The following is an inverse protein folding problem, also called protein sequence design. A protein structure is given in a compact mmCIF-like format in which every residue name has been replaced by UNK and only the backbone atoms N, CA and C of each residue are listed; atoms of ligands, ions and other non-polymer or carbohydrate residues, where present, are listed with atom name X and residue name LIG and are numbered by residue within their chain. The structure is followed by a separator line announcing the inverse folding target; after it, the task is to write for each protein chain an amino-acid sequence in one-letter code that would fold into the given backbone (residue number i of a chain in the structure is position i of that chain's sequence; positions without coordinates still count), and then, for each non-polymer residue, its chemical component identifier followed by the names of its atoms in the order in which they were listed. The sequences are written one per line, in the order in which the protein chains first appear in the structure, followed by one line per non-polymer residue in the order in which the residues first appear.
data_IF_403855691328
#
_entry.id   IF_403855691328
#
_cell.length_a   1.000
_cell.length_b   1.000
_cell.length_c   1.000
_cell.angle_alpha   90.00
_cell.angle_beta   90.00
_cell.angle_gamma   90.00
#
_symmetry.space_group_name_H-M   'P 1'
#
loop_
_entity.id
_entity.type
_entity.pdbx_description
1 polymer ?
#
# COMPACT_ATOMS: atom_id res chain seq x y z
N UNK A 1 -2.34 0.58 3.48
CA UNK A 1 -3.26 1.01 4.40
C UNK A 1 -3.65 3.00 4.95
N UNK A 2 -2.74 3.24 5.82
CA UNK A 2 -2.98 4.68 6.00
C UNK A 2 -2.99 5.63 4.90
N UNK A 3 -2.11 5.46 3.89
CA UNK A 3 -1.91 6.25 2.58
C UNK A 3 -3.70 5.98 1.72
N UNK A 4 -3.92 4.95 1.90
CA UNK A 4 -5.60 4.69 0.85
C UNK A 4 -6.61 5.50 1.96
N UNK A 5 -6.32 4.90 3.34
CA UNK A 5 -7.50 5.73 4.58
C UNK A 5 -7.65 7.17 4.57
N UNK A 6 -6.27 8.04 4.57
CA UNK A 6 -6.10 8.89 4.52
C UNK A 6 -6.26 10.41 3.16
N UNK A 7 -5.99 9.30 2.14
CA UNK A 7 -6.56 9.79 1.22
C UNK A 7 -7.54 10.29 0.39
N UNK A 8 -8.57 8.85 0.90
CA UNK A 8 -9.95 8.59 0.70
C UNK A 8 -10.75 9.77 1.85
N UNK A 9 -10.53 10.18 2.75
CA UNK A 9 -11.18 10.46 3.94
C UNK A 9 -10.82 12.36 3.49
N UNK A 10 -9.60 12.75 2.75
CA UNK A 10 -9.38 13.89 2.40
C UNK A 10 -10.13 14.25 1.12
N UNK A 11 -10.11 13.52 0.23
CA UNK A 11 -10.47 13.48 -0.81
C UNK A 11 -12.59 13.85 -0.73
N UNK A 12 -12.89 12.82 0.18
CA UNK A 12 -14.46 12.52 0.59
C UNK A 12 -14.91 13.68 1.18
N UNK A 13 -13.82 14.46 1.80
CA UNK A 13 -14.12 15.72 2.89
C UNK A 13 -14.45 16.70 1.86
N UNK A 14 -13.39 17.02 0.37
CA UNK A 14 -13.43 17.78 -0.82
C UNK A 14 -15.06 17.94 -1.22
N UNK A 15 -15.70 16.67 -0.77
CA UNK A 15 -17.00 16.60 -1.36
C UNK A 15 -18.05 16.90 -0.38
N UNK A 16 -17.45 17.87 0.71
CA UNK A 16 -18.74 18.29 1.25
C UNK A 16 -18.92 16.93 2.97
N UNK A 17 -18.04 15.80 3.13
CA UNK A 17 -18.44 15.00 4.08
C UNK A 17 -17.18 15.40 5.13
N UNK A 18 -18.02 15.03 6.21
CA UNK A 18 -16.87 14.90 7.71
C UNK A 18 -16.72 13.74 7.29
N UNK A 19 -15.45 14.29 7.80
CA UNK A 19 -14.49 12.26 8.43
C UNK A 19 -13.60 12.40 9.33
N UNK A 20 -14.37 10.94 10.30
CA UNK A 20 -13.64 11.10 11.19
C UNK A 20 -12.52 9.89 11.21
N UNK A 21 -11.55 10.04 11.68
CA UNK A 21 -10.07 9.16 11.54
C UNK A 21 -10.14 8.64 12.83
N UNK A 22 -10.53 7.45 13.33
CA UNK A 22 -10.45 6.92 14.21
C UNK A 22 -8.86 5.77 14.51
N UNK A 23 -8.02 6.03 15.43
CA UNK A 23 -6.79 5.08 15.37
C UNK A 23 -6.31 5.08 17.01
N UNK A 24 -5.16 3.75 17.58
CA UNK A 24 -4.92 3.52 18.32
C UNK A 24 -3.80 4.75 18.63
N UNK A 25 -3.87 5.32 19.48
CA UNK A 25 -2.52 6.36 20.19
C UNK A 25 -1.49 5.25 20.24
N UNK A 26 -0.47 5.94 19.69
CA UNK A 26 0.90 4.77 19.45
C UNK A 26 2.37 5.80 19.85
N UNK A 27 2.00 7.41 20.36
CA UNK A 27 2.99 8.13 20.81
C UNK A 27 1.93 8.61 21.91
N UNK A 28 2.75 8.88 23.35
CA UNK A 28 1.91 9.74 24.22
C UNK A 28 2.17 11.09 24.05
N UNK A 29 3.13 11.73 22.88
CA UNK A 29 2.83 13.03 22.85
C UNK A 29 1.73 13.31 21.85
N UNK A 30 1.20 12.72 20.87
CA UNK A 30 -0.04 12.98 20.61
C UNK A 30 -1.40 13.67 21.05
N UNK A 31 -2.15 14.76 20.33
CA UNK A 31 -2.94 15.05 21.08
C UNK A 31 -4.47 14.24 20.89
N UNK A 32 -5.37 13.95 21.73
CA UNK A 32 -6.35 13.20 21.33
C UNK A 32 -6.96 13.32 20.25
N UNK A 33 -6.98 14.94 19.98
CA UNK A 33 -7.58 14.79 18.54
C UNK A 33 -6.73 16.26 17.59
N UNK A 34 -6.59 16.17 16.41
CA UNK A 34 -6.70 17.07 15.70
C UNK A 34 -7.18 16.73 14.07
N UNK A 35 -7.82 18.50 13.79
CA UNK A 35 -8.07 18.59 12.58
C UNK A 35 -6.83 18.54 11.10
N UNK A 36 -6.73 17.49 10.35
CA UNK A 36 -5.45 17.46 9.66
C UNK A 36 -6.25 18.30 8.45
N UNK A 37 -7.24 18.79 7.79
CA UNK A 37 -7.79 19.53 7.32
C UNK A 37 -9.27 19.67 7.28
N UNK A 38 -10.07 21.13 6.57
CA UNK A 38 -11.43 21.09 6.69
C UNK A 38 -12.16 20.04 6.51
N UNK A 39 -13.15 19.40 7.62
CA UNK A 39 -13.92 18.40 7.36
C UNK A 39 -13.54 16.79 7.74
N UNK A 40 -12.17 17.24 8.05
CA UNK A 40 -11.19 15.99 8.16
C UNK A 40 -10.89 15.68 9.32
N UNK A 41 -10.83 15.14 10.98
CA UNK A 41 -10.03 15.24 11.94
C UNK A 41 -9.73 13.59 12.37
N UNK A 42 -8.64 13.71 12.80
CA UNK A 42 -8.09 12.51 13.51
C UNK A 42 -8.26 12.12 14.90
N UNK A 43 -8.79 11.23 15.58
CA UNK A 43 -8.80 11.43 16.87
C UNK A 43 -7.83 9.77 17.32
N UNK A 44 -6.89 10.50 18.07
CA UNK A 44 -5.74 9.17 18.71
C UNK A 44 -6.71 8.64 20.41
N UNK A 45 -6.95 7.38 19.81
CA UNK A 45 -7.77 6.68 20.83
C UNK A 45 -6.99 6.22 21.88
N UNK A 46 -7.28 5.91 23.31
CA UNK A 46 -6.24 5.26 24.25
C UNK A 46 -7.12 3.97 24.37
N UNK A 47 -6.22 3.11 23.88
CA UNK A 47 -6.40 1.28 23.60
C UNK A 47 -4.70 0.83 23.69
N UNK A 48 -4.58 0.46 24.71
CA UNK A 48 -3.19 -0.32 25.24
C UNK A 48 -2.07 0.65 25.46
N UNK A 49 -0.98 0.37 25.41
CA UNK A 49 0.36 1.62 25.74
C UNK A 49 0.33 2.38 24.52
N UNK A 50 0.60 3.33 24.68
CA UNK A 50 1.23 4.79 23.78
C UNK A 50 2.10 4.58 23.32
N UNK A 51 2.53 3.29 22.16
CA UNK A 51 3.81 3.59 21.32
C UNK A 51 3.70 2.11 20.46
N UNK A 52 4.54 2.59 19.47
CA UNK A 52 4.59 1.39 18.30
C UNK A 52 4.55 -0.23 18.86
N UNK A 53 3.77 -1.14 18.43
CA UNK A 53 3.56 -2.34 18.62
C UNK A 53 3.22 -3.39 17.53
N UNK A 54 4.48 -4.43 17.49
CA UNK A 54 4.76 -5.00 16.66
C UNK A 54 3.53 -5.90 16.11
N UNK A 55 2.77 -5.84 14.43
CA UNK A 55 1.95 -6.86 14.10
C UNK A 55 1.28 -8.19 14.70
N UNK A 56 2.41 -8.75 15.04
CA UNK A 56 2.54 -9.83 16.02
C UNK A 56 1.40 -9.63 17.14
N UNK A 57 1.84 -8.80 18.12
CA UNK A 57 1.37 -8.16 19.44
C UNK A 57 -0.15 -7.30 18.94
N UNK A 58 -0.61 -7.13 18.32
CA UNK A 58 -1.75 -6.59 18.02
C UNK A 58 -2.81 -6.86 18.35
N UNK A 59 -3.23 -8.13 18.19
CA UNK A 59 -4.47 -8.69 18.53
C UNK A 59 -5.31 -8.81 19.68
N UNK A 60 -4.26 -8.66 20.84
CA UNK A 60 -4.97 -8.27 22.52
C UNK A 60 -5.03 -6.92 22.59
N UNK A 61 -4.87 -6.12 21.54
CA UNK A 61 -5.57 -4.48 21.73
C UNK A 61 -6.87 -4.42 20.74
N UNK A 62 -7.13 -5.78 20.34
CA UNK A 62 -8.82 -5.49 19.69
C UNK A 62 -9.85 -4.94 20.78
N UNK A 63 -9.87 -5.26 21.84
CA UNK A 63 -10.35 -5.25 22.93
C UNK A 63 -10.83 -3.77 23.36
N UNK A 64 -9.00 -3.48 23.92
CA UNK A 64 -9.09 -2.13 24.19
C UNK A 64 -9.32 -1.28 23.52
N UNK A 65 -9.20 -1.75 22.13
CA UNK A 65 -9.42 -0.59 21.12
C UNK A 65 -10.89 -0.81 20.52
N UNK A 66 -11.89 -1.55 20.73
CA UNK A 66 -13.71 -1.65 20.47
C UNK A 66 -13.94 -1.04 22.31
N UNK A 67 -13.62 -0.83 23.42
CA UNK A 67 -14.33 -0.03 24.43
C UNK A 67 -13.58 1.10 23.67
N UNK A 68 -12.66 1.70 23.55
CA UNK A 68 -12.32 3.13 23.03
C UNK A 68 -13.35 3.34 21.84
N UNK A 69 -13.30 3.23 21.41
CA UNK A 69 -14.16 3.38 19.81
C UNK A 69 -15.97 3.40 20.36
N UNK A 70 -16.46 2.83 21.82
CA UNK A 70 -17.78 2.63 22.04
C UNK A 70 -17.87 3.58 23.09
N UNK A 71 -16.31 4.26 24.27
CA UNK A 71 -16.51 5.45 24.42
C UNK A 71 -16.74 6.44 23.60
N UNK A 72 -16.22 6.56 22.63
CA UNK A 72 -15.77 7.85 21.68
C UNK A 72 -17.94 8.21 21.09
N UNK A 73 -18.14 6.87 21.06
CA UNK A 73 -19.24 7.55 20.62
C UNK A 73 -20.34 7.53 21.10
N UNK A 74 -20.42 7.72 22.77
CA UNK A 74 -20.94 7.70 24.44
C UNK A 74 -20.69 9.44 23.95
N UNK A 75 -19.69 9.81 23.63
CA UNK A 75 -19.26 11.42 23.45
C UNK A 75 -20.28 12.18 22.89
N UNK A 76 -20.92 13.31 23.66
CA UNK A 76 -21.90 13.92 22.62
C UNK A 76 -21.15 15.18 22.00
N UNK A 77 -22.10 14.98 20.29
CA UNK A 77 -21.85 15.43 19.10
C UNK A 77 -20.88 14.24 18.31
N UNK A 78 -20.67 12.89 18.78
CA UNK A 78 -19.81 12.07 18.09
C UNK A 78 -21.26 11.39 17.44
N UNK A 79 -20.82 11.60 16.06
CA UNK A 79 -22.41 10.53 15.35
C UNK A 79 -21.49 10.36 13.82
N UNK A 80 -22.01 9.14 13.49
CA UNK A 80 -21.77 8.62 12.28
C UNK A 80 -22.67 7.86 11.54
N UNK A 81 -22.70 8.46 9.65
CA UNK A 81 -23.54 7.61 8.98
C UNK A 81 -22.77 6.22 8.49
N UNK A 82 -22.07 6.02 8.95
CA UNK A 82 -20.92 5.01 8.10
C UNK A 82 -20.02 4.60 9.18
N UNK A 83 -19.71 3.11 9.27
CA UNK A 83 -18.13 3.32 9.76
C UNK A 83 -17.72 2.14 8.92
N UNK A 84 -16.29 2.70 7.68
CA UNK A 84 -15.61 1.82 7.27
C UNK A 84 -14.26 1.66 8.49
N UNK A 85 -14.20 0.27 8.00
CA UNK A 85 -13.16 -0.16 9.01
C UNK A 85 -11.85 -0.31 7.96
N UNK A 86 -10.71 -0.12 8.35
CA UNK A 86 -9.40 -0.34 7.24
C UNK A 86 -8.91 -1.40 7.89
N UNK A 87 -8.14 -2.63 7.28
CA UNK A 87 -7.60 -3.85 7.81
C UNK A 87 -8.59 -4.98 8.88
N UNK A 88 -8.67 -6.40 9.52
CA UNK A 88 -8.97 -7.13 10.01
C UNK A 88 -9.16 -6.58 11.54
N UNK A 89 -8.22 -5.86 12.04
CA UNK A 89 -8.29 -4.93 13.41
C UNK A 89 -8.88 -4.16 13.36
N UNK A 90 -9.43 -3.52 12.90
CA UNK A 90 -10.25 -2.45 12.97
C UNK A 90 -11.20 -2.63 12.78
N UNK A 91 -11.82 -3.40 11.88
CA UNK A 91 -13.24 -4.62 11.36
C UNK A 91 -13.89 -5.21 12.62
N UNK A 92 -12.80 -5.80 12.95
CA UNK A 92 -13.35 -7.01 14.27
C UNK A 92 -13.58 -6.27 15.66
N UNK A 93 -13.34 -4.73 15.68
CA UNK A 93 -13.08 -4.25 17.05
C UNK A 93 -14.44 -3.11 16.74
N UNK A 94 -14.21 -2.69 15.37
CA UNK A 94 -16.10 -1.77 15.07
C UNK A 94 -17.02 -2.13 14.90
N UNK A 95 -17.27 -3.47 14.32
CA UNK A 95 -18.20 -4.35 13.66
C UNK A 95 -19.54 -4.44 14.83
N UNK A 96 -18.86 -4.76 15.66
CA UNK A 96 -20.15 -4.43 16.94
C UNK A 96 -20.95 -3.42 17.53
N UNK A 97 -19.44 -2.33 17.07
CA UNK A 97 -20.14 -0.78 17.56
C UNK A 97 -21.05 -0.72 16.50
N UNK A 98 -21.29 -0.63 15.09
CA UNK A 98 -21.70 0.00 14.33
C UNK A 98 -22.79 -0.94 14.25
N UNK A 99 -23.37 -1.96 14.42
CA UNK A 99 -24.59 -3.19 14.88
C UNK A 99 -25.28 -2.11 16.05
N UNK A 100 -24.11 -1.55 17.42
CA UNK A 100 -25.21 -1.55 18.48
C UNK A 100 -25.59 0.33 18.33
N UNK A 101 -24.76 1.01 17.28
CA UNK A 101 -25.13 2.24 17.14
C UNK A 101 -26.54 2.15 16.00
N UNK A 102 -26.23 1.10 14.97
CA UNK A 102 -27.65 0.72 13.72
C UNK A 102 -26.86 1.78 12.70
N UNK A 103 -25.59 1.86 12.36
CA UNK A 103 -24.94 2.43 11.26
C UNK A 103 -24.55 1.17 10.26
N UNK A 104 -24.50 1.47 8.76
CA UNK A 104 -23.75 0.13 8.15
C UNK A 104 -22.17 0.41 8.66
N UNK A 105 -21.87 -1.04 8.79
CA UNK A 105 -20.49 -1.31 8.56
C UNK A 105 -19.53 -2.01 7.49
N UNK A 106 -18.35 -0.73 6.53
CA UNK A 106 -17.91 -1.24 5.81
C UNK A 106 -16.82 -1.88 5.79
N UNK A 107 -16.19 -2.69 5.18
CA UNK A 107 -14.76 -3.03 5.87
C UNK A 107 -14.14 -2.98 4.11
N UNK A 108 -12.48 -2.55 4.20
CA UNK A 108 -11.49 -2.89 3.04
C UNK A 108 -10.03 -3.60 4.15
N UNK A 109 -10.03 -4.66 3.26
CA UNK A 109 -8.76 -5.58 3.99
C UNK A 109 -7.51 -4.88 3.49
N UNK A 110 -7.04 -4.51 2.62
CA UNK A 110 -6.02 -3.97 2.11
C UNK A 110 -4.91 -5.07 1.69
N UNK A 111 -5.27 -6.20 2.75
CA UNK A 111 -4.44 -7.53 3.12
C UNK A 111 -5.36 -8.51 3.55
N UNK A 112 -4.98 -9.77 2.68
CA UNK A 112 -5.68 -10.99 3.36
C UNK A 112 -4.54 -11.73 4.00
N UNK A 113 -4.43 -12.51 5.06
CA UNK A 113 -3.83 -13.33 5.56
C UNK A 113 -3.44 -14.76 4.50
N UNK A 114 -2.40 -15.23 4.30
CA UNK A 114 -2.37 -16.53 3.61
C UNK A 114 -2.88 -17.84 4.75
N UNK A 115 -3.11 -18.92 4.65
CA UNK A 115 -3.08 -19.89 5.47
C UNK A 115 -1.89 -20.16 5.94
N UNK A 116 -1.94 -20.29 7.14
CA UNK A 116 -0.64 -21.22 8.07
C UNK A 116 0.36 -22.34 6.72
N UNK A 117 1.27 -22.03 7.01
CA UNK A 117 2.59 -22.96 5.93
C UNK A 117 1.91 -22.35 4.61
N UNK A 118 1.68 -21.81 3.70
CA UNK A 118 1.31 -21.35 2.61
C UNK A 118 2.52 -20.62 2.06
N UNK A 119 2.73 -20.85 0.64
CA UNK A 119 4.04 -20.10 0.51
C UNK A 119 3.70 -18.44 0.25
N UNK A 120 4.92 -17.42 0.42
CA UNK A 120 5.29 -15.93 0.32
C UNK A 120 4.30 -15.57 -1.00
N UNK A 121 4.10 -16.46 -2.18
CA UNK A 121 3.10 -16.09 -3.46
C UNK A 121 1.87 -15.84 -3.05
N UNK A 122 1.56 -16.61 -1.98
CA UNK A 122 0.19 -16.54 -1.86
C UNK A 122 -0.66 -15.91 -0.44
N UNK A 123 0.44 -14.53 -0.49
CA UNK A 123 0.19 -13.64 0.62
C UNK A 123 0.71 -13.49 1.78
N UNK A 124 0.82 -12.21 2.50
CA UNK A 124 1.31 -12.44 4.12
C UNK A 124 0.70 -13.49 4.75
N UNK A 125 1.75 -14.15 5.77
CA UNK A 125 1.23 -15.09 6.53
C UNK A 125 0.51 -14.31 8.17
N UNK A 126 -0.11 -15.01 8.36
CA UNK A 126 -0.92 -14.18 9.47
C UNK A 126 0.03 -13.86 10.49
N UNK A 127 -0.06 -12.56 11.45
CA UNK A 127 0.87 -12.02 12.24
C UNK A 127 0.45 -12.83 13.07
N UNK A 128 -0.61 -12.94 13.51
CA UNK A 128 -1.16 -13.50 15.04
C UNK A 128 -2.45 -14.97 14.58
N UNK A 129 -3.05 -15.92 15.85
CA UNK A 129 -3.15 -16.85 15.44
C UNK A 129 -5.41 -16.73 15.40
N UNK A 130 -5.47 -15.40 15.63
CA UNK A 130 -6.73 -14.75 15.45
C UNK A 130 -7.39 -13.85 14.20
N UNK A 131 -5.81 -13.77 13.43
CA UNK A 131 -6.21 -13.29 12.25
C UNK A 131 -7.36 -13.90 11.18
N UNK A 132 -7.03 -14.73 10.87
CA UNK A 132 -7.75 -15.86 9.69
C UNK A 132 -9.16 -15.74 10.36
N UNK A 133 -9.02 -15.92 11.93
CA UNK A 133 -11.03 -15.94 12.37
C UNK A 133 -11.52 -14.69 11.93
N UNK A 134 -10.37 -13.60 12.50
CA UNK A 134 -11.06 -12.27 12.57
C UNK A 134 -11.17 -11.68 11.10
N UNK A 135 -10.66 -12.21 9.95
CA UNK A 135 -11.31 -11.57 8.75
C UNK A 135 -12.16 -12.81 8.33
N UNK A 136 -12.48 -13.82 8.20
CA UNK A 136 -13.60 -14.67 8.21
C UNK A 136 -14.59 -13.76 8.70
N UNK A 137 -14.37 -13.94 10.42
CA UNK A 137 -15.86 -13.17 10.27
C UNK A 137 -16.61 -11.70 10.34
N UNK A 138 -14.91 -10.60 9.93
CA UNK A 138 -15.37 -9.19 9.47
C UNK A 138 -16.24 -9.46 8.06
N UNK A 139 -15.70 -10.36 7.08
CA UNK A 139 -16.19 -10.55 5.47
C UNK A 139 -17.51 -11.17 5.50
N UNK A 140 -17.95 -11.93 6.33
CA UNK A 140 -19.37 -12.59 6.59
C UNK A 140 -20.19 -11.58 7.77
N UNK A 141 -19.67 -11.11 7.70
CA UNK A 141 -20.63 -10.02 8.96
C UNK A 141 -20.71 -8.69 8.41
N UNK A 142 -19.93 -8.00 7.43
CA UNK A 142 -19.75 -6.57 7.34
C UNK A 142 -21.42 -6.29 6.44
N UNK A 143 -21.40 -5.13 6.11
CA UNK A 143 -23.02 -4.95 5.30
C UNK A 143 -22.17 -4.83 3.82
N UNK A 144 -21.23 -3.93 3.55
CA UNK A 144 -20.34 -4.11 2.19
C UNK A 144 -18.73 -3.93 2.73
N UNK A 145 -18.10 -4.61 1.24
CA UNK A 145 -16.53 -4.88 1.56
C UNK A 145 -16.27 -4.33 0.25
N UNK A 146 -15.27 -3.45 0.78
CA UNK A 146 -14.49 -2.49 -0.63
C UNK A 146 -12.80 -3.21 -0.60
N UNK A 147 -12.91 -3.84 -1.34
CA UNK A 147 -11.27 -5.00 -1.82
C UNK A 147 -10.82 -3.32 -3.47
N UNK A 148 -9.53 -3.31 -2.95
CA UNK A 148 -9.01 -2.46 -3.84
C UNK A 148 -8.32 -3.47 -5.27
N UNK A 149 -9.09 -4.56 -5.46
CA UNK A 149 -8.74 -5.08 -6.78
C UNK A 149 -9.58 -6.34 -7.08
N UNK A 150 -9.37 -6.77 -8.38
CA UNK A 150 -10.23 -8.54 -8.48
C UNK A 150 -9.63 -8.88 -7.84
N UNK A 151 -8.71 -9.46 -7.88
CA UNK A 151 -7.18 -9.91 -7.31
C UNK A 151 -7.88 -10.40 -5.77
N UNK A 152 -7.74 -9.13 -4.86
CA UNK A 152 -8.26 -9.04 -3.22
C UNK A 152 -9.81 -9.74 -3.33
N UNK A 153 -10.29 -9.09 -4.16
CA UNK A 153 -12.37 -9.66 -4.31
C UNK A 153 -12.25 -10.92 -4.24
N UNK A 154 -11.39 -11.44 -5.33
CA UNK A 154 -11.84 -13.21 -5.31
C UNK A 154 -11.24 -13.74 -4.24
N UNK A 155 -10.07 -13.26 -3.80
CA UNK A 155 -9.56 -14.09 -2.55
C UNK A 155 -10.27 -13.84 -1.08
N UNK A 156 -11.18 -12.78 -0.99
CA UNK A 156 -12.07 -12.68 0.21
C UNK A 156 -13.35 -13.16 -0.02
N UNK A 157 -13.56 -13.31 -0.92
CA UNK A 157 -15.02 -13.87 -1.66
C UNK A 157 -14.28 -16.17 -1.61
N UNK A 158 -13.70 -16.28 -2.06
CA UNK A 158 -12.87 -17.65 -1.86
C UNK A 158 -12.80 -18.17 -1.09
N UNK A 159 -12.12 -17.55 0.14
CA UNK A 159 -10.88 -18.10 1.16
C UNK A 159 -12.03 -17.03 2.59
N UNK A 160 -12.65 -16.10 2.26
CA UNK A 160 -13.38 -15.47 3.93
C UNK A 160 -14.59 -16.07 3.81
N UNK A 161 -15.09 -16.19 2.66
CA UNK A 161 -16.32 -16.65 2.47
C UNK A 161 -17.55 -15.76 2.54
N UNK A 162 -17.12 -14.21 2.04
CA UNK A 162 -17.82 -13.29 1.77
C UNK A 162 -19.12 -13.41 0.52
N UNK A 163 -20.30 -13.29 0.77
CA UNK A 163 -21.11 -13.01 -0.38
C UNK A 163 -20.92 -12.12 -1.73
N UNK A 164 -20.78 -12.66 -2.91
CA UNK A 164 -20.29 -11.96 -3.97
C UNK A 164 -20.66 -10.92 -3.91
N UNK A 165 -21.88 -10.63 -3.40
CA UNK A 165 -23.12 -9.18 -3.86
C UNK A 165 -22.64 -8.17 -3.20
N UNK A 166 -21.90 -8.86 -1.73
CA UNK A 166 -21.31 -7.77 -0.51
C UNK A 166 -19.73 -7.26 -1.43
N UNK A 167 -19.40 -8.14 -2.13
CA UNK A 167 -18.00 -7.31 -2.22
C UNK A 167 -17.65 -6.54 -3.50
N UNK A 168 -17.48 -5.36 -3.49
CA UNK A 168 -16.97 -4.36 -4.84
C UNK A 168 -15.91 -4.08 -4.87
N UNK A 169 -14.97 -3.46 -6.11
CA UNK A 169 -14.07 -3.18 -6.42
C UNK A 169 -14.03 -1.25 -5.89
N UNK A 170 -13.12 -0.69 -5.60
CA UNK A 170 -12.61 0.30 -5.62
C UNK A 170 -11.41 0.63 -5.75
N UNK A 171 -10.36 0.66 -6.85
CA UNK A 171 -9.13 0.99 -6.87
C UNK A 171 -8.98 2.06 -6.27
N UNK A 172 -8.01 1.51 -5.35
CA UNK A 172 -6.96 2.65 -5.23
C UNK A 172 -6.43 4.04 -6.00
N UNK A 173 -6.16 5.38 -5.66
CA UNK A 173 -5.61 6.76 -6.08
C UNK A 173 -4.26 7.05 -6.03
N UNK A 174 -3.89 7.71 -7.13
CA UNK A 174 -2.90 8.12 -6.97
C UNK A 174 -2.91 9.89 -6.44
N UNK A 175 -2.26 10.48 -5.63
CA UNK A 175 -2.23 11.93 -6.02
C UNK A 175 -0.65 12.34 -7.09
N UNK A 176 -1.63 12.90 -8.11
CA UNK A 176 -0.96 13.20 -9.58
C UNK A 176 -0.14 14.68 -9.13
N UNK A 177 -0.10 15.33 -8.45
CA UNK A 177 0.63 16.52 -8.13
C UNK A 177 1.84 16.60 -7.52
N UNK A 178 1.70 15.17 -6.57
CA UNK A 178 2.89 15.18 -5.47
C UNK A 178 3.81 13.85 -5.83
N UNK A 179 2.91 12.81 -6.83
CA UNK A 179 3.33 12.59 -7.69
C UNK A 179 3.71 12.73 -8.79
N UNK A 180 4.55 13.24 -10.06
CA UNK A 180 4.64 13.90 -11.01
C UNK A 180 5.59 13.43 -12.01
N UNK A 181 5.59 13.59 -13.21
CA UNK A 181 7.48 13.75 -13.71
C UNK A 181 8.05 14.97 -13.24
N UNK A 182 9.58 14.82 -13.32
CA UNK A 182 10.50 16.15 -13.70
C UNK A 182 10.26 17.33 -14.47
N UNK A 183 10.00 18.16 -13.76
CA UNK A 183 10.07 19.19 -14.48
C UNK A 183 11.21 19.79 -14.91
N UNK A 184 10.93 20.90 -16.37
CA UNK A 184 12.59 21.42 -16.62
C UNK A 184 13.02 22.19 -16.41
N UNK A 185 14.33 22.13 -16.16
CA UNK A 185 15.64 22.52 -14.67
C UNK A 185 14.98 22.07 -13.20
N UNK A 186 14.05 21.48 -13.06
CA UNK A 186 14.35 20.61 -11.79
C UNK A 186 15.75 19.99 -11.72
N UNK A 187 16.38 20.34 -10.39
CA UNK A 187 17.30 19.15 -10.39
C UNK A 187 16.81 17.75 -9.90
N UNK A 188 17.65 17.20 -9.84
CA UNK A 188 17.55 15.72 -9.94
C UNK A 188 17.82 15.03 -8.65
N UNK A 189 17.49 14.46 -7.82
CA UNK A 189 17.15 14.02 -6.32
C UNK A 189 19.20 13.77 -6.09
N UNK A 190 19.63 13.27 -6.45
CA UNK A 190 20.78 12.69 -6.14
C UNK A 190 22.35 12.47 -7.37
N UNK A 191 21.62 11.91 -8.22
CA UNK A 191 22.54 12.13 -9.57
C UNK A 191 21.91 12.47 -11.04
N UNK A 192 22.98 12.72 -11.69
CA UNK A 192 22.51 13.44 -13.11
C UNK A 192 22.16 12.35 -14.12
N UNK A 193 22.10 10.72 -13.41
CA UNK A 193 22.49 9.37 -14.39
C UNK A 193 21.25 8.90 -13.33
N UNK A 194 20.56 7.66 -14.65
CA UNK A 194 19.39 6.60 -14.34
C UNK A 194 20.30 5.69 -13.35
N UNK A 195 19.22 5.73 -12.56
CA UNK A 195 18.49 4.87 -11.29
C UNK A 195 17.64 3.69 -11.49
N UNK A 196 17.90 2.67 -10.34
CA UNK A 196 16.68 1.83 -10.61
C UNK A 196 15.83 1.91 -9.10
N UNK A 197 14.96 2.03 -8.73
CA UNK A 197 14.16 2.77 -7.67
C UNK A 197 13.46 1.11 -6.81
N UNK A 198 13.69 0.76 -5.67
CA UNK A 198 12.84 0.20 -5.59
C UNK A 198 12.38 0.61 -3.76
N UNK A 199 11.44 0.44 -3.36
CA UNK A 199 10.44 1.28 -2.52
C UNK A 199 9.23 0.50 -1.68
N UNK A 200 9.82 -0.07 -0.78
CA UNK A 200 8.79 -1.29 0.14
C UNK A 200 9.62 -1.35 1.45
N UNK A 201 8.94 -1.82 2.50
CA UNK A 201 9.82 -2.57 3.69
C UNK A 201 9.82 -3.71 3.54
N UNK A 202 11.61 -3.76 4.36
CA UNK A 202 12.40 -4.54 3.89
C UNK A 202 12.48 -5.94 4.16
N UNK A 203 11.45 -6.79 3.59
CA UNK A 203 10.67 -7.82 3.98
C UNK A 203 11.17 -9.38 2.83
N UNK A 204 10.87 -10.40 3.30
CA UNK A 204 11.19 -11.15 1.91
C UNK A 204 9.67 -11.25 1.26
N UNK A 205 8.96 -10.83 1.45
CA UNK A 205 7.76 -11.04 0.39
C UNK A 205 7.77 -9.62 -0.26
N UNK A 206 8.46 -8.58 -0.29
CA UNK A 206 8.68 -7.74 -0.88
C UNK A 206 9.83 -8.10 -1.81
N UNK A 207 10.88 -8.99 -2.01
CA UNK A 207 11.49 -9.48 -2.61
C UNK A 207 12.80 -8.19 -2.59
N UNK A 208 13.18 -7.62 -2.51
CA UNK A 208 14.69 -6.49 -2.38
C UNK A 208 15.91 -7.43 -2.98
N UNK A 209 15.53 -8.78 -2.47
CA UNK A 209 16.83 -9.14 -2.61
C UNK A 209 16.70 -9.77 -4.20
N UNK A 210 15.85 -9.83 -4.70
CA UNK A 210 15.48 -9.59 -6.58
C UNK A 210 16.01 -8.78 -7.22
N UNK A 211 15.88 -7.37 -6.51
CA UNK A 211 16.24 -6.18 -6.95
C UNK A 211 17.94 -6.14 -7.11
N UNK A 212 18.19 -6.94 -5.85
CA UNK A 212 19.77 -6.83 -6.10
C UNK A 212 20.23 -7.45 -7.15
N UNK A 213 19.70 -9.05 -7.04
CA UNK A 213 20.37 -10.10 -7.86
C UNK A 213 19.60 -9.39 -9.31
N UNK A 214 18.97 -8.86 -9.57
CA UNK A 214 18.87 -7.87 -10.95
C UNK A 214 19.80 -7.24 -11.41
N UNK A 215 20.55 -6.33 -10.02
CA UNK A 215 21.46 -5.36 -10.42
C UNK A 215 22.47 -5.91 -10.85
N UNK A 216 23.11 -7.03 -9.63
CA UNK A 216 24.26 -7.90 -10.29
C UNK A 216 24.24 -8.93 -11.59
N UNK A 217 23.06 -9.08 -12.04
CA UNK A 217 22.85 -9.94 -13.72
C UNK A 217 23.36 -8.69 -14.90
N UNK A 218 23.15 -7.72 -14.27
CA UNK A 218 23.57 -6.31 -15.48
C UNK A 218 25.22 -6.19 -15.73
N UNK A 219 25.84 -6.05 -16.86
CA UNK A 219 26.85 -6.13 -17.27
C UNK A 219 27.62 -5.32 -16.41
N UNK A 220 28.98 -5.71 -16.05
CA UNK A 220 29.62 -4.58 -15.13
C UNK A 220 30.17 -3.10 -16.07
N UNK A 221 30.28 -2.18 -15.35
CA UNK A 221 29.80 -0.92 -15.67
C UNK A 221 29.10 -0.32 -16.54
N UNK A 222 27.90 -1.04 -16.94
CA UNK A 222 26.78 -0.64 -17.39
C UNK A 222 25.84 -0.78 -16.38
N UNK A 223 26.07 -0.86 -14.99
CA UNK A 223 25.00 -0.92 -13.52
C UNK A 223 24.37 0.57 -13.53
N UNK A 224 23.32 0.64 -13.52
CA UNK A 224 22.96 1.78 -12.47
C UNK A 224 23.08 1.65 -11.38
N UNK A 225 22.69 3.02 -10.65
CA UNK A 225 22.88 2.31 -9.19
C UNK A 225 21.57 1.92 -8.92
N UNK A 226 21.44 0.81 -7.90
CA UNK A 226 19.79 1.00 -7.19
C UNK A 226 19.84 1.22 -5.60
N UNK A 227 18.91 2.32 -5.71
CA UNK A 227 18.11 3.32 -4.67
C UNK A 227 16.99 2.32 -4.07
N UNK A 228 17.34 2.18 -2.47
CA UNK A 228 16.68 1.42 -1.59
C UNK A 228 16.03 2.42 -0.85
N UNK A 229 14.62 2.44 -1.07
CA UNK A 229 13.86 3.40 -0.11
C UNK A 229 12.74 1.91 0.93
N UNK A 230 12.98 2.21 2.13
CA UNK A 230 11.82 1.27 2.86
C UNK A 230 12.38 0.84 4.78
N UNK A 231 11.88 0.98 5.11
CA UNK A 231 11.76 0.76 6.43
C UNK A 231 12.32 -0.73 6.91
N UNK A 232 12.95 -0.93 7.63
CA UNK A 232 12.98 -2.70 8.16
C UNK A 232 11.83 -2.75 9.20
N UNK A 233 10.68 -3.87 9.18
CA UNK A 233 9.83 -4.05 10.15
C UNK A 233 10.33 -5.02 11.36
N UNK A 234 10.19 -4.82 12.47
CA UNK A 234 10.73 -5.55 13.40
C UNK A 234 10.94 -7.12 13.82
N UNK A 235 9.43 -7.32 13.05
CA UNK A 235 9.55 -8.71 13.18
C UNK A 235 10.31 -9.38 11.77
N UNK A 236 11.14 -8.32 10.73
CA UNK A 236 12.03 -9.30 10.28
C UNK A 236 13.72 -8.14 10.18
N UNK A 237 13.70 -7.95 10.89
CA UNK A 237 15.24 -7.61 11.43
C UNK A 237 16.08 -8.28 10.92
N UNK A 238 16.29 -9.40 11.07
CA UNK A 238 16.91 -10.80 10.69
C UNK A 238 17.33 -10.37 8.92
N UNK A 239 16.44 -10.25 8.32
CA UNK A 239 16.71 -9.83 7.00
C UNK A 239 17.45 -8.22 6.22
N UNK A 240 17.08 -7.68 6.94
CA UNK A 240 18.15 -6.34 6.15
C UNK A 240 19.01 -6.46 6.51
N UNK A 241 20.22 -7.33 7.53
CA UNK A 241 21.67 -8.10 7.33
C UNK A 241 21.66 -9.14 6.52
N UNK A 242 20.96 -9.81 5.91
CA UNK A 242 20.97 -10.60 4.81
C UNK A 242 20.76 -9.99 3.93
N UNK A 243 20.06 -9.19 3.64
CA UNK A 243 20.05 -8.16 2.31
C UNK A 243 21.84 -7.72 2.12
N UNK A 244 21.95 -6.95 3.16
CA UNK A 244 23.22 -6.36 3.48
C UNK A 244 24.74 -7.42 2.73
N UNK A 245 24.49 -8.90 3.40
CA UNK A 245 25.33 -9.71 2.82
C UNK A 245 25.37 -9.79 1.53
N UNK A 246 24.56 -9.98 0.99
CA UNK A 246 23.72 -9.99 0.02
C UNK A 246 24.82 -9.25 -1.28
N UNK A 247 24.69 -8.05 -0.95
CA UNK A 247 25.02 -6.89 -1.41
C UNK A 247 26.61 -6.82 -1.41
N UNK A 248 27.05 -7.27 -0.42
CA UNK A 248 28.94 -7.08 -0.43
C UNK A 248 29.23 -8.72 -0.73
N UNK A 249 28.43 -9.54 -0.77
CA UNK A 249 28.51 -10.71 -1.81
C UNK A 249 28.80 -10.57 -2.80
N UNK A 250 28.17 -10.01 -3.66
CA UNK A 250 27.69 -9.37 -4.95
C UNK A 250 28.96 -8.24 -5.07
N UNK A 251 29.52 -7.99 -4.46
CA UNK A 251 30.04 -7.06 -4.77
C UNK A 251 29.55 -5.70 -5.19
N UNK A 252 29.04 -5.08 -4.84
CA UNK A 252 27.28 -4.57 -5.20
C UNK A 252 27.48 -3.20 -4.33
N UNK A 253 28.63 -2.80 -3.25
CA UNK A 253 28.39 -2.52 -2.11
C UNK A 253 28.72 -0.29 -2.31
N UNK A 254 29.00 -0.20 -3.55
CA UNK A 254 29.48 1.37 -4.32
C UNK A 254 27.78 1.11 -5.37
N UNK A 255 27.26 0.41 -5.58
CA UNK A 255 25.80 0.65 -6.98
C UNK A 255 25.07 0.83 -5.52
N UNK A 256 25.01 0.22 -4.30
CA UNK A 256 23.13 -0.23 -3.46
C UNK A 256 23.49 0.85 -2.43
N UNK A 257 22.32 2.11 -2.69
CA UNK A 257 22.11 2.99 -1.88
C UNK A 257 20.69 2.90 -0.80
N UNK A 258 21.03 2.63 0.45
CA UNK A 258 19.63 2.53 1.34
C UNK A 258 19.45 3.44 2.28
N UNK A 259 18.19 3.92 1.75
CA UNK A 259 17.62 5.38 2.41
C UNK A 259 17.30 5.14 3.47
N UNK A 260 16.63 4.09 4.09
CA UNK A 260 15.58 4.30 5.08
C UNK A 260 13.99 4.19 5.11
N UNK A 261 13.43 4.88 5.93
CA UNK A 261 12.24 4.83 5.84
C UNK A 261 11.80 6.80 5.09
N UNK A 262 11.16 6.62 4.16
CA UNK A 262 10.96 8.07 3.35
C UNK A 262 9.55 8.95 3.75
N UNK A 263 9.29 10.30 3.69
CA UNK A 263 8.36 10.38 3.71
C UNK A 263 7.97 10.88 2.23
N UNK A 264 6.34 10.83 1.84
CA UNK A 264 5.69 10.60 1.14
C UNK A 264 6.49 11.92 0.09
N UNK A 265 6.70 13.32 0.09
CA UNK A 265 7.53 14.29 -0.42
C UNK A 265 9.23 13.76 -0.98
N UNK A 266 9.61 13.13 -0.17
CA UNK A 266 10.81 12.65 -0.22
C UNK A 266 10.62 11.41 -1.33
N UNK A 267 9.90 10.54 -1.18
CA UNK A 267 9.39 9.54 -1.76
C UNK A 267 9.19 9.75 -3.07
N UNK A 268 8.24 10.75 -3.65
CA UNK A 268 7.49 11.37 -5.06
C UNK A 268 8.89 12.15 -5.77
N UNK A 269 9.75 13.10 -4.82
CA UNK A 269 10.80 13.58 -4.98
C UNK A 269 11.95 12.37 -5.68
N UNK A 270 12.54 11.37 -4.79
CA UNK A 270 13.15 10.16 -5.49
C UNK A 270 12.52 9.23 -6.60
N UNK A 271 11.25 9.02 -6.56
CA UNK A 271 10.68 8.56 -7.91
C UNK A 271 10.89 9.10 -8.97
N UNK A 272 10.82 10.58 -9.03
CA UNK A 272 11.07 11.26 -10.48
C UNK A 272 12.19 11.56 -11.32
N UNK A 273 13.39 11.25 -10.08
CA UNK A 273 14.81 10.94 -11.22
C UNK A 273 14.96 9.47 -11.52
N UNK A 274 13.77 8.16 -11.21
CA UNK A 274 14.11 6.88 -11.86
C UNK A 274 14.01 6.46 -13.22
N UNK A 275 14.62 5.66 -13.47
CA UNK A 275 14.69 5.04 -15.21
C UNK A 275 13.44 3.85 -14.83
N UNK A 276 13.47 3.31 -14.13
CA UNK A 276 12.43 2.26 -13.59
C UNK A 276 12.37 2.13 -12.20
N UNK A 277 11.04 1.59 -11.68
CA UNK A 277 10.62 1.11 -10.29
C UNK A 277 10.56 -0.68 -10.61
N UNK A 278 11.49 -0.65 -9.19
CA UNK A 278 11.36 -2.23 -9.82
C UNK A 278 10.18 -2.82 -8.02
N UNK A 279 9.30 -3.46 -8.76
CA UNK A 279 8.22 -4.42 -7.65
C UNK A 279 8.26 -5.54 -7.76
N UNK A 280 9.47 -6.55 -7.40
CA UNK A 280 9.43 -8.12 -7.35
C UNK A 280 8.78 -8.64 -6.06
N UNK A 281 7.49 -7.86 -5.65
CA UNK A 281 6.81 -8.36 -4.53
C UNK A 281 6.61 -10.06 -5.10
N UNK A 282 6.26 -11.27 -4.07
CA UNK A 282 5.67 -12.53 -4.04
C UNK A 282 4.37 -12.47 -4.25
N UNK A 283 3.92 -11.54 -3.27
CA UNK A 283 2.53 -11.12 -2.96
C UNK A 283 2.06 -9.88 -2.86
N UNK A 284 1.12 -9.16 -4.19
CA UNK A 284 0.70 -7.83 -3.64
C UNK A 284 -0.89 -7.75 -3.91
N UNK A 285 -1.54 -6.44 -3.44
CA UNK A 285 -2.90 -6.53 -3.41
C UNK A 285 -3.24 -5.96 -4.43
N UNK A 286 -2.64 -5.08 -4.70
CA UNK A 286 -2.89 -3.75 -5.56
C UNK A 286 -1.34 -3.39 -6.60
N UNK A 287 -0.64 -2.83 -5.50
CA UNK A 287 0.70 -2.73 -5.63
C UNK A 287 0.72 -0.90 -6.16
N UNK A 288 0.17 -0.18 -4.61
CA UNK A 288 0.12 1.64 -4.99
C UNK A 288 0.96 2.29 -5.60
N UNK A 289 2.93 1.51 -5.61
CA UNK A 289 3.58 2.24 -5.24
C UNK A 289 4.34 2.30 -7.36
N UNK A 290 3.39 0.79 -7.94
CA UNK A 290 3.45 1.06 -9.17
C UNK A 290 2.43 2.04 -9.51
N UNK A 291 1.67 2.60 -9.22
CA UNK A 291 0.41 3.71 -9.58
C UNK A 291 1.17 4.92 -9.43
N UNK A 292 1.97 5.10 -8.44
CA UNK A 292 2.87 6.37 -8.53
C UNK A 292 4.02 6.32 -8.95
N UNK A 293 4.83 5.67 -9.34
CA UNK A 293 5.80 5.19 -10.36
C UNK A 293 5.15 5.97 -11.58
N UNK A 294 3.88 5.20 -12.00
CA UNK A 294 3.30 5.74 -13.38
C UNK A 294 2.86 6.89 -13.12
N UNK A 295 2.59 8.07 -12.08
CA UNK A 295 2.01 9.18 -12.33
C UNK A 295 3.73 10.24 -12.19
N UNK A 296 4.42 9.64 -11.47
CA UNK A 296 5.84 10.25 -11.75
C UNK A 296 6.27 10.16 -13.00
N UNK A 297 5.86 9.56 -14.44
CA UNK A 297 6.44 9.06 -15.40
C UNK A 297 7.66 8.06 -15.23
N UNK A 298 7.26 7.46 -14.55
CA UNK A 298 8.59 5.76 -14.06
C UNK A 298 7.93 4.74 -14.66
N UNK A 299 8.83 3.80 -15.58
CA UNK A 299 8.33 2.56 -15.71
C UNK A 299 8.38 2.09 -14.92
N UNK A 300 7.39 0.51 -14.96
CA UNK A 300 7.70 -0.11 -13.90
C UNK A 300 7.98 -1.79 -14.07
N UNK A 301 8.51 -2.69 -13.43
CA UNK A 301 9.42 -3.69 -13.78
C UNK A 301 8.66 -4.79 -12.30
N UNK A 302 7.39 -5.06 -12.72
CA UNK A 302 6.65 -5.99 -11.54
C UNK A 302 6.73 -7.22 -11.59
N UNK A 303 6.50 -8.05 -10.46
CA UNK A 303 6.16 -9.05 -10.24
C UNK A 303 4.71 -9.84 -11.00
N UNK A 304 4.26 -10.64 -12.03
CA UNK A 304 2.74 -10.99 -12.18
C UNK A 304 2.08 -11.69 -11.41
N UNK A 305 1.39 -11.18 -10.74
CA UNK A 305 1.46 -11.77 -9.62
C UNK A 305 0.21 -11.05 -8.65
N UNK A 306 -0.94 -11.57 -7.92
CA UNK A 306 -2.28 -10.94 -7.05
C UNK A 306 -2.66 -9.50 -7.86
N UNK A 307 -3.03 -8.33 -7.41
CA UNK A 307 -3.52 -7.04 -8.10
C UNK A 307 -2.56 -6.50 -8.95
N UNK A 308 -1.39 -7.08 -8.64
CA UNK A 308 -0.19 -6.17 -9.86
C UNK A 308 -0.43 -6.46 -11.53
N UNK A 309 -1.57 -6.81 -11.64
CA UNK A 309 -1.93 -6.73 -13.41
C UNK A 309 -2.94 -5.78 -13.67
N UNK A 310 -3.60 -5.14 -12.37
CA UNK A 310 -4.75 -4.15 -12.36
C UNK A 310 -3.92 -2.51 -11.91
N UNK A 311 -2.52 -2.59 -11.57
CA UNK A 311 -1.61 -1.24 -11.42
C UNK A 311 -0.82 -0.97 -12.79
N UNK A 312 -0.75 -2.26 -13.37
CA UNK A 312 0.23 -2.50 -14.14
C UNK A 312 0.02 -2.62 -15.63
N UNK A 313 -0.22 -2.52 -16.66
CA UNK A 313 -0.52 -2.46 -18.01
C UNK A 313 0.40 -3.21 -18.81
N UNK A 314 0.78 -4.34 -18.67
CA UNK A 314 1.72 -4.95 -19.75
C UNK A 314 2.35 -4.95 -21.00
N UNK A 315 3.63 -4.45 -21.23
CA UNK A 315 4.06 -3.62 -22.67
C UNK A 315 3.42 -2.54 -22.54
N UNK A 316 2.60 -2.01 -21.95
CA UNK A 316 2.30 -0.64 -21.79
C UNK A 316 2.97 0.86 -20.94
N UNK A 317 2.33 0.57 -19.84
CA UNK A 317 2.64 1.35 -18.16
C UNK A 317 3.84 0.55 -18.08
N UNK A 318 4.31 -0.57 -18.14
CA UNK A 318 5.39 -1.55 -17.32
C UNK A 318 5.61 -2.81 -17.80
N UNK A 319 6.62 -3.60 -17.34
CA UNK A 319 6.78 -4.80 -17.68
C UNK A 319 6.63 -5.78 -16.52
N UNK A 320 5.59 -6.53 -16.38
CA UNK A 320 4.76 -7.65 -15.76
C UNK A 320 5.66 -9.12 -15.85
N UNK A 321 6.54 -9.55 -15.03
CA UNK A 321 7.26 -10.79 -15.02
C UNK A 321 6.76 -11.84 -14.43
N UNK A 322 6.66 -13.09 -14.92
CA UNK A 322 6.02 -14.47 -14.28
C UNK A 322 7.43 -15.09 -13.60
N UNK A 323 8.78 -14.79 -14.39
CA UNK A 323 10.16 -15.53 -13.43
C UNK A 323 10.46 -14.56 -12.41
N UNK A 324 11.36 -15.09 -11.59
CA UNK A 324 11.99 -15.19 -10.35
C UNK A 324 13.42 -14.66 -10.57
N UNK A 325 13.82 -15.41 -12.10
CA UNK A 325 15.39 -15.54 -12.89
C UNK A 325 15.50 -13.24 -12.52
N UNK A 326 16.96 -13.74 -12.00
CA UNK A 326 17.40 -12.06 -12.13
C UNK A 326 18.08 -12.37 -13.57
N UNK A 327 18.47 -12.60 -14.42
CA UNK A 327 18.71 -12.64 -15.59
C UNK A 327 17.38 -11.91 -16.86
N UNK A 328 16.17 -12.65 -16.44
CA UNK A 328 14.75 -12.18 -17.01
C UNK A 328 14.66 -10.88 -16.70
N UNK A 329 14.97 -10.49 -15.29
CA UNK A 329 14.54 -9.51 -14.55
C UNK A 329 15.65 -7.92 -15.16
N UNK A 330 17.12 -8.55 -15.38
CA UNK A 330 18.20 -7.84 -15.64
C UNK A 330 17.95 -7.52 -17.44
N UNK A 331 17.57 -8.00 -18.18
CA UNK A 331 17.12 -8.33 -19.61
C UNK A 331 15.86 -6.82 -19.97
N UNK A 332 14.45 -6.77 -18.58
CA UNK A 332 13.63 -6.08 -18.89
C UNK A 332 14.06 -4.35 -18.37
N UNK A 333 14.66 -4.72 -17.42
CA UNK A 333 15.84 -3.29 -16.68
C UNK A 333 16.19 -2.56 -17.90
N UNK A 334 17.51 -3.19 -18.57
CA UNK A 334 18.44 -2.80 -19.79
C UNK A 334 17.72 -1.92 -20.53
N UNK A 335 16.61 -2.73 -21.04
CA UNK A 335 15.91 -1.86 -22.09
C UNK A 335 15.27 -0.08 -21.62
N UNK A 336 15.22 -0.10 -20.37
CA UNK A 336 14.95 1.10 -19.18
C UNK A 336 15.68 2.22 -19.34
N UNK A 337 17.11 1.42 -18.90
CA UNK A 337 18.23 1.66 -18.88
C UNK A 337 18.65 2.28 -19.94
N UNK A 338 18.85 1.98 -20.93
CA UNK A 338 19.44 2.09 -22.81
C UNK A 338 19.31 2.78 -23.57
N UNK A 339 17.86 2.52 -23.68
CA UNK A 339 17.20 2.86 -24.72
C UNK A 339 15.81 4.15 -24.01
N UNK A 340 16.72 5.46 -24.32
CA UNK A 340 15.64 6.45 -23.86
C UNK A 340 14.06 6.80 -24.27
N UNK A 341 14.11 6.41 -25.78
CA UNK A 341 12.75 6.52 -26.18
C UNK A 341 12.16 5.19 -25.47
N UNK A 342 12.18 4.42 -25.73
CA UNK A 342 11.63 3.21 -24.78
C UNK A 342 10.92 3.71 -24.16
N UNK A 343 12.09 4.30 -23.33
CA UNK A 343 11.61 4.56 -21.50
C UNK A 343 10.92 5.75 -21.64
N UNK A 344 10.66 6.39 -22.90
CA UNK A 344 9.64 7.67 -23.01
C UNK A 344 8.15 7.60 -23.05
N UNK A 345 8.35 6.50 -24.20
CA UNK A 345 7.05 5.45 -24.28
C UNK A 345 6.03 5.02 -23.30
N UNK A 346 6.47 4.18 -22.41
CA UNK A 346 6.40 3.56 -21.01
C UNK A 346 5.94 4.94 -20.22
N UNK A 347 6.83 5.63 -19.95
CA UNK A 347 6.58 6.69 -19.35
C UNK A 347 5.32 7.72 -19.65
N UNK A 348 4.76 7.83 -20.63
CA UNK A 348 4.03 8.50 -21.19
C UNK A 348 2.80 8.14 -21.05
N UNK A 349 2.79 6.97 -21.43
CA UNK A 349 1.65 5.58 -21.18
C UNK A 349 1.16 5.54 -19.43
N UNK A 350 2.14 5.12 -18.90
CA UNK A 350 2.17 5.49 -17.45
C UNK A 350 1.56 6.65 -16.33
N UNK A 351 1.85 7.73 -17.11
CA UNK A 351 1.34 9.06 -16.30
C UNK A 351 0.07 9.55 -17.36
N UNK A 352 -0.22 8.88 -18.44
CA UNK A 352 -1.87 9.07 -18.81
C UNK A 352 -2.71 7.71 -18.02
N UNK A 353 -2.04 6.55 -17.78
CA UNK A 353 -2.84 5.90 -16.80
C UNK A 353 -3.26 6.50 -15.38
N UNK A 354 -2.51 6.52 -14.77
CA UNK A 354 -2.09 7.33 -13.43
C UNK A 354 -3.38 8.61 -13.45
N UNK A 355 -3.09 9.64 -14.60
CA UNK A 355 -4.15 10.41 -14.51
C UNK A 355 -5.71 10.43 -14.45
N UNK A 356 -5.91 9.15 -14.67
CA UNK A 356 -7.39 8.21 -14.32
C UNK A 356 -7.59 7.84 -13.42
N UNK A 357 -6.92 7.50 -12.43
CA UNK A 357 -7.11 7.08 -11.07
C UNK A 357 -6.64 7.83 -9.68
N UNK A 358 -7.38 9.07 -9.83
CA UNK A 358 -7.02 9.90 -8.87
C UNK A 358 -8.04 9.95 -7.32
N UNK A 359 -7.43 10.01 -6.46
CA UNK A 359 -8.27 10.04 -5.28
C UNK A 359 -9.76 11.05 -5.53
N UNK A 360 -9.74 11.78 -6.45
CA UNK A 360 -11.15 12.00 -6.60
C UNK A 360 -11.92 11.29 -7.14
N UNK A 361 -11.21 10.22 -8.23
CA UNK A 361 -12.25 9.09 -8.48
C UNK A 361 -12.67 8.49 -7.43
N UNK A 362 -11.72 7.87 -6.44
CA UNK A 362 -12.22 7.32 -5.37
C UNK A 362 -13.44 7.83 -4.48
N UNK A 363 -13.11 9.18 -4.21
CA UNK A 363 -14.04 9.27 -3.63
C UNK A 363 -15.24 9.63 -4.45
N UNK A 364 -15.70 9.89 -5.48
CA UNK A 364 -16.68 9.22 -5.92
C UNK A 364 -17.44 8.18 -6.41
N UNK A 365 -16.33 6.71 -6.57
CA UNK A 365 -17.32 5.33 -6.55
C UNK A 365 -17.17 5.35 -4.74
N UNK A 366 -16.98 5.40 -3.75
CA UNK A 366 -17.04 5.57 -2.36
C UNK A 366 -18.19 6.01 -1.96
N UNK A 367 -18.42 7.18 -2.12
CA UNK A 367 -19.61 8.06 -1.59
C UNK A 367 -20.57 7.42 -2.20
N UNK A 368 -20.79 6.89 -4.11
CA UNK A 368 -22.19 6.31 -4.69
C UNK A 368 -22.48 4.86 -3.73
N UNK A 369 -21.29 4.01 -3.42
CA UNK A 369 -21.51 2.81 -2.54
C UNK A 369 -22.04 3.08 -1.12
N UNK A 370 -21.24 4.32 -0.24
CA UNK A 370 -21.90 4.79 0.79
C UNK A 370 -23.30 5.04 0.58
N UNK A 371 -23.78 6.04 -0.68
CA UNK A 371 -24.90 5.92 -0.61
C UNK A 371 -26.24 5.18 -0.74
N UNK A 372 -25.58 4.07 -1.55
CA UNK A 372 -26.17 2.94 -1.44
C UNK A 372 -26.45 1.97 -0.57
N UNK A 373 -25.42 1.86 0.62
CA UNK A 373 -25.87 1.08 1.61
C UNK A 373 -26.89 2.04 2.88
N UNK A 374 -27.13 3.67 2.45
CA UNK A 374 -27.72 4.31 3.65
C UNK A 374 -29.57 4.50 2.76
N UNK A 375 -29.49 3.93 2.12
CA UNK A 375 -31.02 3.64 1.54
C UNK A 375 -31.68 2.17 1.51
N UNK A 376 -31.01 1.27 2.14
CA UNK A 376 -30.69 -0.29 2.18
C UNK A 376 -31.36 -0.38 3.50
#
# INVERSE_FOLDING_TARGET
MNVVALNSALALARRGHRVSLLTRRDDPGAPASVELRPGVTLFNLDAGPARPVAKSEQEVLIEPFSEALSGWFLRAGHQADIIHSHHWFSGVAALPIARAVGVPHLQSFHSVAAPAGSSLDEGEQPESSGRNAGEQQVAQQSDLIIAVSEAERRTIIDRLGAGPDLVTVVYPGVDTEQFRPLRPAEPHWAWDGCYLFFAARLQPLKGPDLAVRTLAALPEGHRPRLVIAGETSADFSWYASQLRELVDSLGLTDEVTYLGSQDRDELATMMRGACALLNPSRSETYGLINLEASASGVPVVASRNGGMPESVIDGETGLLLSSRDPEVWAEAVRRFTDEAEYRAMFSQAGRTFALQHTWSHVARELEARYLEELVR
#
